data_IF_624595008054
#
_entry.id   IF_624595008054
#
_cell.length_a   1.000
_cell.length_b   1.000
_cell.length_c   1.000
_cell.angle_alpha   90.00
_cell.angle_beta   90.00
_cell.angle_gamma   90.00
#
_symmetry.space_group_name_H-M   'P 1'
#
loop_
_entity.id
_entity.type
_entity.pdbx_description
1 polymer ?
#
# COMPACT_ATOMS: atom_id res chain seq x y z
N UNK A 1 13.80 -22.29 6.45
CA UNK A 1 13.01 -21.43 5.84
C UNK A 1 13.39 -19.64 6.10
N UNK A 2 13.32 -19.22 4.98
CA UNK A 2 13.88 -18.11 4.55
C UNK A 2 13.19 -17.03 5.15
N UNK A 3 13.92 -15.94 6.55
CA UNK A 3 13.40 -14.89 6.77
C UNK A 3 12.84 -14.04 5.85
N UNK A 4 11.61 -13.74 5.79
CA UNK A 4 10.45 -12.41 5.29
C UNK A 4 11.66 -11.23 5.66
N UNK A 5 12.24 -10.89 4.07
CA UNK A 5 13.01 -9.56 4.25
C UNK A 5 11.56 -9.01 3.67
N UNK A 6 11.38 -7.66 4.09
CA UNK A 6 10.77 -6.13 3.50
C UNK A 6 10.64 -5.19 3.97
N UNK A 7 10.61 -4.20 2.65
CA UNK A 7 11.66 -2.82 2.90
C UNK A 7 11.04 -2.05 3.00
N UNK A 8 9.46 -1.95 3.19
CA UNK A 8 8.66 -0.99 3.84
C UNK A 8 7.61 -1.23 5.55
N UNK A 9 7.28 -0.37 6.19
CA UNK A 9 5.69 -0.88 7.19
C UNK A 9 5.17 0.42 6.71
N UNK A 10 3.91 -0.11 6.34
CA UNK A 10 2.90 1.17 6.52
C UNK A 10 1.71 0.61 7.66
N UNK A 11 1.80 2.21 8.41
CA UNK A 11 0.73 2.00 9.37
C UNK A 11 -0.55 2.82 8.97
N UNK A 12 -1.75 2.54 8.63
CA UNK A 12 -2.69 2.97 8.11
C UNK A 12 -4.32 3.24 9.16
N UNK A 13 -4.75 4.58 8.87
CA UNK A 13 -5.92 4.94 10.02
C UNK A 13 -5.53 4.87 11.39
N UNK A 14 -4.67 5.69 11.66
CA UNK A 14 -4.00 5.30 13.12
C UNK A 14 -4.34 6.75 14.12
N UNK A 15 -4.45 6.98 15.43
CA UNK A 15 -5.50 7.84 16.45
C UNK A 15 -3.91 8.43 17.13
N UNK A 16 -2.77 7.80 16.73
CA UNK A 16 -1.91 8.46 17.26
C UNK A 16 -1.26 10.10 17.16
N UNK A 17 -1.14 10.78 17.88
CA UNK A 17 -0.56 12.41 18.31
C UNK A 17 1.14 12.05 17.35
N UNK A 18 0.88 13.44 16.75
CA UNK A 18 2.13 13.82 16.76
C UNK A 18 3.83 13.76 17.90
N UNK A 19 3.22 14.08 18.50
CA UNK A 19 4.37 13.57 19.70
C UNK A 19 4.59 12.39 20.01
N UNK A 20 3.90 11.14 19.45
CA UNK A 20 3.85 9.87 19.49
C UNK A 20 5.60 9.74 18.96
N UNK A 21 6.07 8.65 20.07
CA UNK A 21 7.14 7.80 19.70
C UNK A 21 6.93 6.47 19.10
N UNK A 22 7.28 6.41 17.56
CA UNK A 22 6.94 5.21 17.07
C UNK A 22 8.31 4.33 16.72
N UNK A 23 8.74 3.17 16.70
CA UNK A 23 9.69 2.42 16.33
C UNK A 23 9.13 1.25 15.69
N UNK A 24 10.34 0.82 14.76
CA UNK A 24 9.94 -0.68 14.53
C UNK A 24 11.30 -1.35 15.25
N UNK A 25 11.33 -2.40 15.71
CA UNK A 25 12.08 -3.29 16.38
C UNK A 25 12.56 -4.66 15.81
N UNK A 26 13.68 -5.11 15.49
CA UNK A 26 13.93 -6.41 15.39
C UNK A 26 14.90 -7.02 16.26
N UNK A 27 14.87 -8.76 16.52
CA UNK A 27 15.20 -9.76 16.99
C UNK A 27 15.11 -11.15 16.81
N UNK A 28 16.06 -11.97 17.11
CA UNK A 28 15.54 -13.33 17.02
C UNK A 28 15.16 -13.91 18.23
N UNK A 29 15.32 -13.43 19.03
CA UNK A 29 14.38 -13.77 20.72
C UNK A 29 13.23 -13.89 20.26
N UNK A 30 12.36 -14.77 20.61
CA UNK A 30 10.74 -14.77 20.69
C UNK A 30 10.55 -13.72 22.06
N UNK A 31 11.16 -13.91 23.14
CA UNK A 31 10.80 -13.49 24.74
C UNK A 31 11.15 -11.96 24.34
N UNK A 32 12.17 -11.67 23.88
CA UNK A 32 12.63 -10.52 23.44
C UNK A 32 13.44 -9.48 24.21
N UNK A 33 14.29 -8.79 24.07
CA UNK A 33 14.44 -7.18 24.68
C UNK A 33 13.62 -6.53 24.62
N UNK A 34 12.56 -6.78 24.75
CA UNK A 34 11.11 -5.37 24.18
C UNK A 34 11.25 -4.55 25.55
N UNK A 35 11.46 -4.96 26.51
CA UNK A 35 11.42 -4.00 27.56
C UNK A 35 13.18 -3.65 28.08
N UNK A 36 14.19 -4.06 26.92
CA UNK A 36 15.42 -3.53 27.26
C UNK A 36 15.60 -2.98 25.75
N UNK A 37 17.26 -3.17 25.14
CA UNK A 37 17.84 -2.45 24.10
C UNK A 37 17.33 -3.78 22.78
N UNK A 38 16.80 -3.48 21.66
CA UNK A 38 16.77 -4.53 21.13
C UNK A 38 18.10 -4.62 20.08
N UNK A 39 18.51 -5.54 19.31
CA UNK A 39 19.48 -5.52 18.67
C UNK A 39 19.35 -4.81 17.69
N UNK A 40 18.35 -4.72 16.94
CA UNK A 40 18.07 -3.41 15.86
C UNK A 40 16.57 -2.60 16.11
N UNK A 41 16.54 -1.40 16.12
CA UNK A 41 15.45 -0.54 15.98
C UNK A 41 15.74 0.58 15.29
N UNK A 42 14.71 1.01 14.41
CA UNK A 42 14.60 2.34 13.71
C UNK A 42 13.24 3.24 14.21
N UNK A 43 13.82 4.47 14.20
CA UNK A 43 12.47 5.18 14.48
C UNK A 43 11.64 5.89 13.44
N UNK A 44 10.17 5.42 13.01
CA UNK A 44 9.21 5.47 12.27
C UNK A 44 9.00 6.65 12.29
N UNK A 45 8.74 7.79 11.58
CA UNK A 45 8.60 9.24 11.23
C UNK A 45 7.06 9.13 11.64
N UNK A 46 6.31 10.02 12.29
CA UNK A 46 4.94 10.15 12.54
C UNK A 46 4.61 10.92 11.67
N UNK A 47 3.16 10.60 10.77
CA UNK A 47 2.80 11.37 9.93
C UNK A 47 0.87 11.70 10.16
N UNK A 48 0.34 12.25 9.32
CA UNK A 48 -1.22 12.20 9.30
C UNK A 48 -1.43 11.30 8.42
N UNK A 49 -1.96 10.77 8.89
CA UNK A 49 -3.64 9.74 8.61
C UNK A 49 -2.70 8.38 8.45
N UNK A 50 -1.62 8.23 7.51
CA UNK A 50 -1.16 7.37 6.77
C UNK A 50 0.78 7.58 7.16
N UNK A 51 1.56 6.53 7.97
CA UNK A 51 2.30 6.11 8.43
C UNK A 51 2.83 5.61 6.98
N UNK A 52 3.88 5.83 6.27
CA UNK A 52 5.07 5.11 5.19
C UNK A 52 6.91 4.89 5.59
N UNK A 53 6.92 4.08 6.15
CA UNK A 53 8.09 4.02 6.45
C UNK A 53 9.36 3.43 5.56
N UNK A 54 9.79 2.99 4.67
CA UNK A 54 10.86 2.82 4.15
C UNK A 54 12.08 2.19 5.17
N UNK A 55 12.42 1.28 5.22
CA UNK A 55 13.18 0.86 6.37
C UNK A 55 14.53 0.22 5.77
N UNK A 56 15.38 1.18 6.33
CA UNK A 56 17.36 1.16 6.31
C UNK A 56 17.55 -0.13 6.49
N UNK A 57 18.59 -0.51 5.51
CA UNK A 57 19.72 -1.64 5.21
C UNK A 57 19.86 -2.45 6.83
N UNK A 58 19.49 -3.30 7.20
CA UNK A 58 19.33 -4.71 8.71
C UNK A 58 19.80 -5.68 8.12
N UNK A 59 20.22 -6.91 9.07
CA UNK A 59 20.30 -8.00 8.99
C UNK A 59 18.58 -8.74 9.09
N UNK A 60 17.96 -9.52 8.44
CA UNK A 60 16.79 -9.67 8.18
C UNK A 60 16.43 -10.34 9.83
N UNK A 61 15.43 -10.16 10.58
CA UNK A 61 15.40 -10.64 12.28
C UNK A 61 14.06 -11.58 11.76
N UNK A 62 14.14 -13.00 13.34
CA UNK A 62 12.67 -13.98 13.28
C UNK A 62 11.45 -13.12 13.56
N UNK A 63 11.93 -12.02 14.55
CA UNK A 63 10.49 -11.57 15.00
C UNK A 63 10.79 -9.55 14.98
N UNK A 64 9.71 -9.20 15.18
CA UNK A 64 9.17 -8.27 14.87
C UNK A 64 8.21 -7.46 15.69
N UNK A 65 8.93 -6.19 15.92
CA UNK A 65 8.08 -5.23 17.14
C UNK A 65 7.93 -4.22 16.54
N UNK A 66 6.21 -3.28 16.84
CA UNK A 66 5.99 -2.13 16.80
C UNK A 66 5.49 -1.69 17.60
N UNK A 67 6.83 -0.69 18.21
CA UNK A 67 6.41 -0.27 19.60
C UNK A 67 5.66 1.57 19.34
N UNK A 68 4.71 1.70 20.01
CA UNK A 68 4.62 2.81 20.37
C UNK A 68 4.26 3.51 21.46
N UNK A 69 4.56 4.84 21.50
CA UNK A 69 4.20 5.19 23.04
C UNK A 69 4.08 7.13 22.51
N UNK A 70 2.46 7.10 23.15
CA UNK A 70 2.30 7.74 22.64
C UNK A 70 1.51 8.96 24.26
N UNK A 71 1.82 9.76 25.05
CA UNK A 71 1.34 9.63 26.41
C UNK A 71 0.43 11.36 25.78
N UNK A 72 0.23 11.95 24.77
CA UNK A 72 -0.39 13.17 24.05
C UNK A 72 -1.64 12.20 23.90
N UNK A 73 -2.00 10.87 23.19
CA UNK A 73 -3.30 10.51 23.37
C UNK A 73 -4.39 11.20 23.73
N UNK A 74 -5.32 11.89 23.63
CA UNK A 74 -6.44 12.37 24.52
C UNK A 74 -7.30 11.27 24.81
N UNK A 75 -7.33 10.03 23.56
CA UNK A 75 -8.53 9.27 23.50
C UNK A 75 -7.93 7.71 24.72
N UNK A 76 -6.72 8.06 25.12
CA UNK A 76 -6.15 6.92 26.07
C UNK A 76 -6.23 5.71 25.74
N UNK A 77 -6.31 5.35 24.08
CA UNK A 77 -5.99 4.23 23.64
C UNK A 77 -5.46 4.27 22.09
N UNK A 78 -4.82 3.59 22.08
CA UNK A 78 -4.11 3.24 20.80
C UNK A 78 -4.96 2.59 19.22
N UNK A 79 -5.04 3.12 18.20
CA UNK A 79 -5.86 2.49 17.07
C UNK A 79 -4.84 2.46 16.15
N UNK A 80 -5.29 1.21 15.17
CA UNK A 80 -4.39 0.77 13.94
C UNK A 80 -5.62 0.50 13.27
N UNK A 81 -5.96 0.62 11.76
CA UNK A 81 -6.74 0.09 10.82
C UNK A 81 -6.31 -0.70 10.01
N UNK A 82 -5.22 -0.43 9.53
CA UNK A 82 -3.94 -1.39 9.26
C UNK A 82 -2.67 -1.39 9.36
N UNK A 83 -2.22 -2.37 9.62
CA UNK A 83 -0.70 -2.22 9.68
C UNK A 83 0.05 -3.24 8.61
N UNK A 84 0.87 -3.02 7.86
CA UNK A 84 1.54 -3.95 6.72
C UNK A 84 2.87 -4.01 6.48
N UNK A 85 3.51 -5.05 6.43
CA UNK A 85 4.71 -5.16 6.17
C UNK A 85 4.78 -6.27 4.87
N UNK A 86 5.86 -5.19 3.95
CA UNK A 86 6.39 -5.97 2.82
C UNK A 86 7.39 -5.31 2.00
N UNK A 87 7.62 -5.78 0.67
CA UNK A 87 8.48 -5.25 -0.54
C UNK A 87 8.14 -3.91 -0.88
N UNK A 88 9.18 -2.72 -1.23
CA UNK A 88 8.67 -1.78 -1.91
C UNK A 88 9.17 -1.75 -3.19
N UNK A 89 8.69 -1.19 -4.23
CA UNK A 89 8.90 -1.52 -5.82
C UNK A 89 8.93 0.21 -6.01
N UNK A 90 10.26 0.88 -6.86
CA UNK A 90 9.94 2.30 -7.12
C UNK A 90 10.65 2.01 -8.76
N UNK A 91 9.48 2.33 -9.46
CA UNK A 91 9.86 2.39 -11.13
C UNK A 91 11.16 3.58 -11.07
N UNK A 92 11.70 2.87 -12.26
CA UNK A 92 12.62 3.48 -12.76
C UNK A 92 12.45 5.08 -13.47
N UNK A 93 11.15 4.69 -14.06
CA UNK A 93 10.86 5.84 -14.66
C UNK A 93 9.51 6.51 -14.45
N UNK A 94 9.42 7.79 -15.05
CA UNK A 94 8.43 8.47 -14.44
C UNK A 94 6.71 8.78 -15.31
N UNK A 95 5.65 8.93 -14.95
CA UNK A 95 4.59 8.86 -15.95
C UNK A 95 4.88 10.00 -16.70
N UNK A 96 4.42 9.83 -18.06
CA UNK A 96 5.24 10.60 -19.03
C UNK A 96 4.11 11.58 -19.53
N UNK A 97 2.78 11.22 -19.78
CA UNK A 97 1.52 11.61 -20.20
C UNK A 97 1.09 12.43 -18.94
N UNK A 98 1.04 12.14 -17.80
CA UNK A 98 0.23 12.21 -16.80
C UNK A 98 -0.93 11.16 -16.46
N UNK A 99 -1.42 11.14 -15.37
CA UNK A 99 -2.31 10.10 -14.76
C UNK A 99 -3.56 10.47 -15.12
N UNK A 100 -4.47 9.49 -15.77
CA UNK A 100 -5.95 9.42 -16.00
C UNK A 100 -6.63 8.95 -15.04
N UNK A 101 -7.79 9.24 -14.46
CA UNK A 101 -7.98 9.09 -13.08
C UNK A 101 -9.55 9.25 -13.67
N UNK A 102 -10.59 7.99 -13.47
CA UNK A 102 -12.26 8.34 -13.20
C UNK A 102 -12.86 7.88 -12.01
N UNK A 103 -13.93 9.31 -11.69
CA UNK A 103 -14.87 8.92 -10.62
C UNK A 103 -15.68 8.35 -11.19
N UNK A 104 -16.37 7.28 -10.37
CA UNK A 104 -17.84 6.87 -10.63
C UNK A 104 -18.57 6.60 -9.66
N UNK A 105 -19.57 6.93 -9.17
CA UNK A 105 -20.67 6.76 -8.64
C UNK A 105 -20.82 5.42 -8.29
N UNK A 106 -20.89 4.99 -7.33
CA UNK A 106 -21.70 3.26 -7.37
C UNK A 106 -22.99 3.61 -6.91
N UNK A 107 -23.53 3.22 -7.68
CA UNK A 107 -25.19 2.91 -7.50
C UNK A 107 -25.83 2.23 -7.66
N UNK A 108 -26.61 1.63 -7.07
CA UNK A 108 -27.26 0.27 -6.80
C UNK A 108 -28.78 0.81 -7.20
N UNK A 109 -29.41 0.31 -8.43
CA UNK A 109 -31.08 0.14 -8.56
C UNK A 109 -31.73 -0.84 -8.36
N UNK A 110 -32.54 -0.73 -6.88
CA UNK A 110 -33.05 -1.56 -6.28
C UNK A 110 -34.92 -1.42 -7.16
N UNK A 111 -35.29 -2.22 -7.61
CA UNK A 111 -36.50 -1.85 -7.84
C UNK A 111 -37.42 -3.30 -6.97
N UNK A 112 -38.28 -2.52 -6.72
CA UNK A 112 -39.78 -3.31 -5.87
C UNK A 112 -40.08 -3.97 -7.19
N UNK A 113 -41.61 -5.22 -6.46
CA UNK A 113 -42.26 -5.91 -6.92
C UNK A 113 -43.04 -5.38 -7.99
N UNK A 114 -43.30 -3.87 -7.50
CA UNK A 114 -44.16 -3.08 -8.44
C UNK A 114 -43.76 -2.47 -9.88
N UNK A 115 -42.40 -2.33 -10.06
CA UNK A 115 -41.24 -2.36 -11.23
C UNK A 115 -40.56 -0.65 -11.09
N UNK A 116 -40.96 0.07 -9.57
CA UNK A 116 -40.83 1.12 -8.86
C UNK A 116 -39.38 1.09 -8.70
N UNK A 117 -38.18 1.66 -9.37
CA UNK A 117 -37.01 1.41 -8.98
C UNK A 117 -36.86 2.77 -8.23
N UNK A 118 -35.76 2.58 -7.01
CA UNK A 118 -35.06 3.57 -6.65
C UNK A 118 -33.32 3.36 -6.83
N UNK A 119 -33.07 4.33 -6.75
CA UNK A 119 -31.57 4.64 -6.72
C UNK A 119 -30.15 4.82 -5.83
N UNK A 120 -30.01 3.53 -5.16
CA UNK A 120 -29.19 3.87 -3.73
C UNK A 120 -28.13 3.70 -4.21
N UNK A 121 -27.64 5.05 -4.18
CA UNK A 121 -26.04 5.30 -3.69
C UNK A 121 -24.90 4.88 -2.77
N UNK A 122 -24.23 4.16 -3.18
CA UNK A 122 -23.12 3.26 -2.22
C UNK A 122 -22.40 3.68 -1.92
N UNK A 123 -21.30 4.49 -2.27
CA UNK A 123 -20.27 4.61 -2.46
C UNK A 123 -19.35 5.78 -3.64
N UNK A 124 -18.40 6.07 -3.80
CA UNK A 124 -17.23 6.69 -4.90
C UNK A 124 -16.49 5.61 -5.22
N UNK A 125 -16.31 4.99 -6.52
CA UNK A 125 -14.98 4.51 -6.90
C UNK A 125 -14.07 5.09 -7.94
N UNK A 126 -12.82 4.89 -7.76
CA UNK A 126 -12.26 5.76 -8.42
C UNK A 126 -10.91 4.67 -9.50
N UNK A 127 -10.97 4.64 -10.33
CA UNK A 127 -9.94 3.94 -11.50
C UNK A 127 -8.74 4.97 -11.89
N UNK A 128 -7.69 4.27 -12.21
CA UNK A 128 -6.68 5.15 -12.25
C UNK A 128 -5.84 4.59 -13.63
N UNK A 129 -5.41 4.58 -14.65
CA UNK A 129 -4.88 4.80 -15.90
C UNK A 129 -3.12 5.22 -16.02
N UNK A 130 -1.90 4.48 -15.97
CA UNK A 130 -0.77 5.31 -15.39
C UNK A 130 -0.12 5.09 -17.15
N UNK A 131 0.34 5.26 -17.85
CA UNK A 131 1.15 5.57 -18.89
C UNK A 131 2.67 5.68 -18.16
N UNK A 132 3.75 4.75 -18.76
CA UNK A 132 4.88 4.63 -18.33
C UNK A 132 5.68 4.45 -19.55
N UNK A 133 5.90 5.06 -20.19
CA UNK A 133 7.20 5.64 -21.17
C UNK A 133 8.44 4.81 -20.89
N UNK A 134 9.15 4.34 -21.72
CA UNK A 134 10.70 3.55 -22.01
C UNK A 134 11.08 2.56 -20.26
N UNK A 135 10.14 2.14 -20.23
CA UNK A 135 9.77 0.75 -18.73
C UNK A 135 11.40 0.12 -19.06
N UNK A 136 12.21 -0.13 -17.94
CA UNK A 136 12.88 -1.46 -18.57
C UNK A 136 12.68 -2.65 -18.32
N UNK A 137 13.53 -3.90 -18.95
CA UNK A 137 13.10 -4.79 -18.20
C UNK A 137 12.80 -5.22 -16.97
N UNK A 138 13.73 -5.01 -15.87
CA UNK A 138 13.28 -4.68 -14.48
C UNK A 138 12.20 -4.13 -13.90
N UNK A 139 11.90 -3.06 -14.43
CA UNK A 139 10.16 -2.77 -14.08
C UNK A 139 9.63 -3.55 -14.31
N UNK A 140 9.42 -4.15 -15.71
CA UNK A 140 8.26 -5.71 -16.20
C UNK A 140 8.70 -6.87 -15.50
N UNK A 141 9.78 -7.04 -15.20
CA UNK A 141 10.15 -8.17 -14.83
C UNK A 141 9.50 -7.98 -12.73
N UNK A 142 9.50 -6.83 -12.54
CA UNK A 142 9.40 -6.35 -10.37
C UNK A 142 7.81 -6.53 -10.88
N UNK A 143 6.84 -5.68 -11.82
CA UNK A 143 5.36 -5.50 -12.04
C UNK A 143 4.44 -7.38 -11.98
N UNK A 144 5.70 -8.08 -13.20
CA UNK A 144 5.11 -8.99 -12.88
C UNK A 144 4.73 -10.14 -11.42
N UNK A 145 6.46 -10.24 -10.98
CA UNK A 145 6.17 -10.72 -9.77
C UNK A 145 5.29 -10.07 -8.85
N UNK A 146 4.97 -8.95 -9.00
CA UNK A 146 4.16 -7.95 -7.85
C UNK A 146 2.76 -8.55 -8.37
N UNK A 147 2.50 -8.76 -9.24
CA UNK A 147 1.28 -9.56 -9.71
C UNK A 147 0.78 -10.81 -9.39
N UNK A 148 2.35 -11.49 -9.31
CA UNK A 148 2.10 -13.20 -8.72
C UNK A 148 1.93 -12.97 -7.40
N UNK A 149 2.78 -11.89 -6.51
CA UNK A 149 2.21 -12.49 -5.52
C UNK A 149 1.25 -11.75 -5.01
N UNK A 150 0.54 -10.62 -5.30
CA UNK A 150 -0.63 -10.35 -5.03
C UNK A 150 -2.06 -11.27 -5.42
N UNK A 151 -1.82 -12.10 -6.59
CA UNK A 151 -2.87 -13.04 -7.18
C UNK A 151 -2.97 -14.27 -6.62
N UNK A 152 -3.90 -14.97 -5.65
CA UNK A 152 -4.19 -16.47 -5.37
C UNK A 152 -4.89 -16.95 -6.46
N UNK A 153 -4.03 -17.48 -7.15
CA UNK A 153 -4.71 -18.55 -8.46
C UNK A 153 -6.19 -19.59 -7.98
N UNK A 154 -5.93 -20.14 -6.15
CA UNK A 154 -6.92 -21.07 -5.73
C UNK A 154 -8.32 -20.37 -5.30
N UNK A 155 -8.38 -19.52 -4.89
CA UNK A 155 -9.04 -18.11 -4.70
C UNK A 155 -10.01 -17.35 -5.94
N UNK A 156 -8.73 -17.36 -6.45
CA UNK A 156 -8.82 -16.16 -7.82
C UNK A 156 -9.32 -14.79 -7.61
N UNK A 157 -8.69 -14.86 -6.08
CA UNK A 157 -8.41 -13.20 -5.26
C UNK A 157 -7.26 -12.39 -5.69
N UNK A 158 -7.94 -11.22 -5.91
CA UNK A 158 -6.38 -10.15 -6.15
C UNK A 158 -6.31 -9.28 -4.33
N UNK A 159 -5.50 -9.28 -3.84
CA UNK A 159 -4.81 -8.82 -3.00
C UNK A 159 -4.68 -6.91 -3.25
N UNK A 160 -5.03 -6.02 -2.37
CA UNK A 160 -4.84 -4.88 -2.77
C UNK A 160 -3.03 -4.33 -2.53
N UNK A 161 -2.70 -3.58 -2.81
CA UNK A 161 -1.50 -2.98 -2.78
C UNK A 161 -1.67 -1.48 -2.56
N UNK A 162 -0.69 -1.21 -1.35
CA UNK A 162 -0.04 0.31 -1.46
C UNK A 162 0.69 0.81 -2.75
N UNK A 163 -0.30 2.03 -3.65
CA UNK A 163 0.49 2.67 -4.43
C UNK A 163 0.87 4.75 -3.56
N UNK A 164 2.46 4.51 -4.03
CA UNK A 164 2.45 5.74 -4.04
C UNK A 164 3.34 6.67 -5.02
N UNK A 165 2.26 7.30 -5.93
CA UNK A 165 2.90 8.16 -7.07
C UNK A 165 3.72 9.12 -6.51
N UNK A 166 3.75 9.89 -5.81
CA UNK A 166 4.86 10.81 -4.92
C UNK A 166 4.92 10.41 -3.59
N UNK A 167 6.01 9.83 -3.18
CA UNK A 167 6.58 9.86 -1.52
C UNK A 167 6.98 11.25 -0.86
N UNK A 168 6.75 12.63 -1.77
CA UNK A 168 6.85 13.49 -1.25
C UNK A 168 5.48 14.46 -0.89
N UNK A 169 4.16 13.47 -1.46
CA UNK A 169 3.00 13.99 -0.79
C UNK A 169 2.67 12.67 -0.60
N UNK A 170 1.98 13.04 0.48
CA UNK A 170 0.64 11.68 1.39
C UNK A 170 -0.09 11.71 0.71
N UNK A 171 -1.16 13.01 0.02
CA UNK A 171 -2.70 12.69 -0.32
C UNK A 171 -1.92 11.64 -1.72
N UNK A 172 -1.55 11.95 -2.08
CA UNK A 172 -1.31 11.01 -3.28
C UNK A 172 -1.09 9.21 -2.58
N UNK A 173 -0.72 8.88 -1.61
CA UNK A 173 -0.85 7.35 -1.20
C UNK A 173 -2.04 6.52 -1.12
N UNK A 174 -2.56 5.91 -1.65
CA UNK A 174 -3.26 4.86 -1.86
C UNK A 174 -3.56 3.38 -1.71
N UNK A 175 -4.44 2.61 -1.28
CA UNK A 175 -4.70 1.87 -1.57
C UNK A 175 -5.63 0.85 -2.91
N UNK A 176 -4.95 0.04 -3.66
CA UNK A 176 -5.49 0.20 -4.80
C UNK A 176 -5.36 -1.24 -5.07
N UNK A 177 -6.25 -1.82 -6.11
CA UNK A 177 -6.27 -3.31 -6.97
C UNK A 177 -5.92 -2.90 -8.16
N UNK A 178 -5.02 -4.10 -8.51
CA UNK A 178 -4.28 -4.23 -10.23
C UNK A 178 -4.98 -4.82 -10.50
N UNK A 179 -5.45 -4.15 -11.72
CA UNK A 179 -6.50 -4.46 -12.76
C UNK A 179 -6.04 -5.42 -13.86
N UNK A 180 -4.57 -5.21 -14.20
CA UNK A 180 -4.17 -5.25 -15.16
C UNK A 180 -2.75 -4.32 -15.47
N UNK A 181 -2.12 -4.73 -16.24
CA UNK A 181 -1.27 -4.12 -17.04
C UNK A 181 -1.31 -4.78 -18.72
N UNK A 182 -0.71 -3.54 -19.76
CA UNK A 182 -0.61 -3.94 -20.83
C UNK A 182 0.90 -3.62 -21.46
N UNK A 183 1.88 -4.46 -21.71
CA UNK A 183 3.16 -4.08 -22.27
C UNK A 183 2.93 -3.79 -23.55
N UNK A 184 3.52 -2.52 -24.37
CA UNK A 184 3.54 -2.50 -26.10
C UNK A 184 4.87 -2.02 -25.90
N UNK A 185 5.70 -3.47 -26.85
CA UNK A 185 7.11 -2.98 -27.84
C UNK A 185 7.23 -1.83 -29.08
N UNK A 186 7.52 -0.72 -28.68
CA UNK A 186 7.45 0.48 -29.60
C UNK A 186 8.69 0.15 -30.83
N UNK A 187 9.91 -0.38 -29.67
CA UNK A 187 11.57 -0.38 -30.13
C UNK A 187 12.14 -1.54 -29.74
N UNK A 188 13.44 -2.07 -30.11
CA UNK A 188 14.32 -3.41 -29.64
C UNK A 188 14.43 -2.89 -28.26
N UNK A 189 14.41 -2.03 -27.74
CA UNK A 189 14.49 -1.59 -26.12
C UNK A 189 13.82 -0.45 -25.61
N UNK A 190 12.56 0.05 -26.20
CA UNK A 190 11.76 0.79 -25.40
C UNK A 190 10.56 -0.34 -25.38
N UNK A 191 10.43 0.04 -24.16
CA UNK A 191 8.36 -0.94 -23.64
C UNK A 191 8.30 0.21 -23.16
N UNK A 192 6.51 0.13 -23.48
CA UNK A 192 5.55 1.05 -23.50
C UNK A 192 4.81 0.14 -22.17
N UNK A 193 4.99 0.99 -20.94
CA UNK A 193 3.76 0.02 -19.67
C UNK A 193 2.38 0.81 -19.45
N UNK A 194 1.20 0.46 -19.81
CA UNK A 194 -0.15 1.01 -19.24
C UNK A 194 -0.51 0.22 -18.03
N UNK A 195 -0.63 0.98 -16.58
CA UNK A 195 -0.61 -0.20 -15.88
C UNK A 195 -2.37 0.71 -15.50
N UNK A 196 -3.25 -0.46 -15.26
CA UNK A 196 -4.86 -0.39 -14.88
C UNK A 196 -5.06 -0.45 -13.35
N UNK A 197 -5.39 0.30 -12.43
CA UNK A 197 -5.73 0.23 -10.80
C UNK A 197 -7.33 0.70 -10.74
N UNK A 198 -7.51 0.26 -9.22
CA UNK A 198 -8.68 1.10 -9.00
C UNK A 198 -8.88 1.34 -7.24
N UNK A 199 -9.09 2.07 -7.18
CA UNK A 199 -9.21 2.21 -5.76
C UNK A 199 -9.61 1.23 -4.71
N UNK A 200 -9.28 0.92 -3.43
CA UNK A 200 -9.97 0.30 -2.93
C UNK A 200 -11.05 1.02 -1.70
N UNK A 201 -12.15 1.04 -1.79
CA UNK A 201 -12.68 1.76 -0.78
C UNK A 201 -12.87 1.09 0.22
N UNK A 202 -12.74 2.41 1.20
CA UNK A 202 -13.00 2.19 2.67
C UNK A 202 -14.77 1.83 2.96
N UNK A 203 -15.12 1.02 3.52
CA UNK A 203 -16.54 0.61 3.86
C UNK A 203 -16.63 2.28 4.75
N UNK A 204 -18.14 2.67 4.14
CA UNK A 204 -18.49 4.20 5.08
C UNK A 204 -19.41 3.40 5.91
#
# INVERSE_FOLDING_TARGET
>A
MAIPEFDVVVINGHNFTSAATIRLQGSDDAAGPWTGTPPWQETVTWAQGHIVHLIGSHDPYRYYNLYVYDPGNPDGYVEVGHLFFGSWYEFSVYFLYGREWREQALVETAQNLHGVGRDLYRNWGREFTYQLDKASAADIEALDAMFEAVTDRETGTIQPVYWWERPEDASTFRMVRLQGFQETLQRREYRDLRLEMSEVMKSV
#
